data_IF_014820270312
#
_entry.id   IF_014820270312
#
_cell.length_a   1.000
_cell.length_b   1.000
_cell.length_c   1.000
_cell.angle_alpha   90.00
_cell.angle_beta   90.00
_cell.angle_gamma   90.00
#
_symmetry.space_group_name_H-M   'P 1'
#
loop_
_entity.id
_entity.type
_entity.pdbx_description
1 polymer ?
#
# COMPACT_ATOMS: atom_id res chain seq x y z
N UNK A 1 -16.14 10.14 -28.08
CA UNK A 1 -15.72 9.36 -26.88
C UNK A 1 -14.57 9.73 -26.46
N UNK A 2 -14.29 10.09 -25.48
CA UNK A 2 -12.48 10.65 -25.34
C UNK A 2 -11.90 9.49 -23.85
N UNK A 3 -11.23 8.83 -24.63
CA UNK A 3 -10.42 8.12 -23.70
C UNK A 3 -9.98 8.60 -22.83
N UNK A 4 -10.18 8.70 -21.30
CA UNK A 4 -9.57 9.26 -19.76
C UNK A 4 -8.35 7.90 -20.10
N UNK A 5 -7.12 8.47 -20.58
CA UNK A 5 -5.62 7.70 -20.30
C UNK A 5 -6.07 7.22 -18.43
N UNK A 6 -6.48 6.49 -17.79
CA UNK A 6 -6.45 6.23 -16.79
C UNK A 6 -5.42 4.92 -17.03
N UNK A 7 -4.48 4.95 -15.93
CA UNK A 7 -3.10 3.80 -16.10
C UNK A 7 -2.38 4.20 -14.51
N UNK A 8 -1.58 3.00 -14.60
CA UNK A 8 -0.68 3.07 -13.19
C UNK A 8 0.14 3.60 -13.57
N UNK A 9 0.74 4.73 -12.42
CA UNK A 9 1.49 5.54 -12.73
C UNK A 9 2.84 5.53 -11.55
N UNK A 10 4.08 4.57 -12.28
CA UNK A 10 4.58 4.68 -10.94
C UNK A 10 4.94 5.62 -10.12
N UNK A 11 5.09 6.15 -8.91
CA UNK A 11 5.68 6.75 -8.01
C UNK A 11 4.07 7.74 -7.52
N UNK A 12 3.44 7.04 -7.89
CA UNK A 12 2.07 8.18 -7.70
C UNK A 12 0.54 7.65 -6.79
N UNK A 13 1.09 6.56 -6.82
CA UNK A 13 -0.30 5.93 -5.89
C UNK A 13 -0.18 5.56 -4.75
N UNK A 14 -1.01 5.67 -3.38
CA UNK A 14 -1.27 5.05 -2.42
C UNK A 14 -0.59 3.12 -2.46
N UNK A 15 -1.08 2.58 -3.33
CA UNK A 15 -0.75 1.50 -3.28
C UNK A 15 0.54 1.11 -3.96
N UNK A 16 1.25 2.12 -4.69
CA UNK A 16 2.69 2.15 -4.80
C UNK A 16 3.69 2.21 -4.15
N UNK A 17 4.63 1.25 -4.21
CA UNK A 17 5.59 1.15 -2.95
C UNK A 17 6.89 2.22 -3.26
N UNK A 18 6.98 2.12 -4.54
CA UNK A 18 7.86 3.54 -4.79
C UNK A 18 7.78 4.53 -4.92
N UNK A 19 6.43 5.36 -4.18
CA UNK A 19 5.91 6.14 -4.38
C UNK A 19 6.15 7.02 -2.92
N UNK A 20 6.48 5.63 -1.83
CA UNK A 20 7.05 6.33 -0.26
C UNK A 20 8.32 5.74 0.28
N UNK A 21 9.08 6.41 0.57
CA UNK A 21 10.09 6.15 1.66
C UNK A 21 9.93 5.07 2.54
N UNK A 22 10.66 4.37 3.44
CA UNK A 22 10.71 3.46 4.25
C UNK A 22 10.33 4.58 5.66
N UNK A 23 10.73 5.41 5.75
CA UNK A 23 10.36 6.57 6.71
C UNK A 23 9.16 6.85 6.53
N UNK A 24 8.55 7.15 5.56
CA UNK A 24 7.10 7.92 5.38
C UNK A 24 6.24 6.51 5.76
N UNK A 25 6.68 5.33 5.30
CA UNK A 25 5.65 4.11 5.34
C UNK A 25 5.72 3.82 7.27
N UNK A 26 6.43 4.30 8.06
CA UNK A 26 7.17 3.47 9.42
C UNK A 26 5.90 5.08 10.20
N UNK A 27 5.99 6.06 9.51
CA UNK A 27 5.31 7.07 10.21
C UNK A 27 3.89 6.65 10.17
N UNK A 28 3.20 6.34 8.91
CA UNK A 28 2.11 5.70 8.29
C UNK A 28 1.16 4.71 9.46
N UNK A 29 2.33 3.56 9.43
CA UNK A 29 1.78 2.69 10.14
C UNK A 29 1.58 2.93 11.36
N UNK A 30 2.61 4.14 12.15
CA UNK A 30 2.85 4.35 13.82
C UNK A 30 1.31 5.18 13.95
N UNK A 31 0.90 5.91 13.12
CA UNK A 31 -0.43 6.22 12.66
C UNK A 31 -1.60 5.63 13.01
N UNK A 32 -1.61 4.81 12.04
CA UNK A 32 -2.97 3.23 11.69
C UNK A 32 -2.89 2.38 13.00
N UNK A 33 -1.62 2.28 13.92
CA UNK A 33 -1.53 1.78 15.18
C UNK A 33 -2.44 2.04 16.03
N UNK A 34 -2.16 3.73 16.37
CA UNK A 34 -3.28 4.37 16.68
C UNK A 34 -4.49 4.66 17.07
N UNK A 35 -4.61 4.40 15.41
CA UNK A 35 -6.17 4.85 14.80
C UNK A 35 -6.58 3.42 15.56
N UNK A 36 -6.15 2.50 15.59
CA UNK A 36 -6.29 1.27 15.41
C UNK A 36 -6.64 0.24 16.86
N UNK A 37 -5.70 1.36 18.09
CA UNK A 37 -5.96 0.86 18.98
C UNK A 37 -7.33 1.77 19.54
N UNK A 38 -7.61 2.93 19.29
CA UNK A 38 -8.77 4.43 19.49
C UNK A 38 -9.98 3.41 19.08
N UNK A 39 -10.51 2.87 17.95
CA UNK A 39 -11.12 2.65 16.93
C UNK A 39 -11.72 1.52 16.46
N UNK A 40 -10.86 0.60 16.51
CA UNK A 40 -11.23 -0.82 16.85
C UNK A 40 -10.11 -1.45 15.65
N UNK A 41 -9.53 -3.10 15.99
CA UNK A 41 -8.71 -3.52 15.21
C UNK A 41 -8.53 -3.71 13.32
N UNK A 42 -9.98 -2.96 13.18
CA UNK A 42 -10.19 -2.87 11.85
C UNK A 42 -9.52 -2.23 10.65
N UNK A 43 -8.43 -1.24 11.20
CA UNK A 43 -7.76 0.04 10.98
C UNK A 43 -6.57 -1.22 10.97
N UNK A 44 -6.10 -1.71 11.52
CA UNK A 44 -4.77 -2.44 10.92
C UNK A 44 -4.70 -3.06 9.24
N UNK A 45 -6.10 -3.37 8.64
CA UNK A 45 -5.75 -3.40 7.05
C UNK A 45 -5.69 -2.55 6.19
N UNK A 46 -4.89 -1.38 7.09
CA UNK A 46 -4.06 -0.02 6.34
C UNK A 46 -2.54 -0.27 6.72
N UNK A 47 -2.26 -1.24 7.36
CA UNK A 47 -0.66 -0.72 7.92
C UNK A 47 0.25 -1.87 6.81
N UNK A 48 0.68 -0.96 6.21
CA UNK A 48 1.94 -1.46 5.02
C UNK A 48 3.14 -2.57 6.01
N UNK A 49 2.66 -3.87 5.67
CA UNK A 49 3.79 -4.41 5.45
C UNK A 49 4.47 -5.23 4.40
N UNK A 50 4.71 -4.82 3.56
CA UNK A 50 5.12 -5.14 1.98
C UNK A 50 6.18 -5.01 1.89
N UNK A 51 7.09 -6.36 2.24
CA UNK A 51 8.15 -6.97 2.29
C UNK A 51 8.54 -6.53 0.63
N UNK A 52 9.66 -5.75 0.41
CA UNK A 52 10.42 -5.41 -0.84
C UNK A 52 10.75 -6.18 -1.73
N UNK A 53 11.28 -7.31 -0.85
CA UNK A 53 11.76 -8.66 -1.49
C UNK A 53 10.91 -9.56 -2.20
N UNK A 54 9.99 -9.90 -1.85
CA UNK A 54 9.13 -10.55 -2.41
C UNK A 54 8.10 -10.67 -3.28
N UNK A 55 8.87 -10.47 -5.24
CA UNK A 55 8.29 -10.72 -5.67
C UNK A 55 7.17 -11.94 -5.94
N UNK A 56 6.07 -11.61 -6.19
CA UNK A 56 4.65 -12.72 -5.93
C UNK A 56 4.95 -13.94 -7.09
N UNK A 57 5.27 -15.05 -6.65
CA UNK A 57 5.36 -16.40 -8.12
C UNK A 57 4.10 -16.35 -8.48
N UNK A 58 3.74 -15.51 -9.76
CA UNK A 58 2.95 -15.41 -10.58
C UNK A 58 2.36 -17.18 -10.98
N UNK A 59 1.88 -18.03 -10.30
CA UNK A 59 1.42 -18.71 -11.43
C UNK A 59 -0.07 -18.35 -12.44
N UNK A 60 0.22 -19.12 -13.23
CA UNK A 60 -0.73 -19.69 -14.33
C UNK A 60 -2.02 -20.19 -13.72
N UNK A 61 -3.15 -20.13 -13.37
CA UNK A 61 -4.40 -20.53 -13.09
C UNK A 61 -4.42 -21.32 -14.51
N UNK A 62 -4.81 -22.45 -14.50
CA UNK A 62 -4.96 -23.75 -15.89
C UNK A 62 -6.28 -24.00 -15.89
#
# INVERSE_FOLDING_TARGET
MEVIQGGFVKGHWQSDRDAYSDEDIEAWNAIFHKIAEKHGPGWKILIWDVKADRKPELRRVK
#
